data_IF_167612931914
#
_entry.id   IF_167612931914
#
_cell.length_a   1.000
_cell.length_b   1.000
_cell.length_c   1.000
_cell.angle_alpha   90.00
_cell.angle_beta   90.00
_cell.angle_gamma   90.00
#
_symmetry.space_group_name_H-M   'P 1'
#
loop_
_entity.id
_entity.type
_entity.pdbx_description
1 polymer ?
#
# COMPACT_ATOMS: atom_id res chain seq x y z
N UNK A 1 -24.41 -20.70 -25.48
CA UNK A 1 -24.86 -20.31 -27.25
C UNK A 1 -24.25 -19.21 -27.13
N UNK A 2 -23.41 -18.81 -28.34
CA UNK A 2 -22.92 -17.14 -28.93
C UNK A 2 -24.16 -17.07 -29.56
N UNK A 3 -25.14 -15.78 -29.47
CA UNK A 3 -26.24 -15.21 -30.05
C UNK A 3 -25.86 -14.49 -31.34
N UNK A 4 -26.95 -14.51 -32.32
CA UNK A 4 -26.82 -13.52 -33.48
C UNK A 4 -26.79 -11.95 -32.95
N UNK A 5 -25.94 -11.09 -34.22
CA UNK A 5 -25.53 -9.80 -33.42
C UNK A 5 -27.14 -9.27 -33.97
N UNK A 6 -27.61 -9.89 -34.11
CA UNK A 6 -29.20 -9.27 -34.31
C UNK A 6 -30.25 -9.34 -33.28
N UNK A 7 -29.97 -10.58 -32.50
CA UNK A 7 -30.34 -11.20 -31.34
C UNK A 7 -31.82 -9.93 -30.25
N UNK A 8 -32.55 -10.19 -29.74
CA UNK A 8 -33.19 -9.49 -29.29
C UNK A 8 -33.52 -9.94 -28.19
N UNK A 9 -33.04 -9.70 -27.21
CA UNK A 9 -33.00 -10.62 -25.42
C UNK A 9 -34.72 -9.73 -24.80
N UNK A 10 -35.22 -10.42 -24.35
CA UNK A 10 -36.07 -9.88 -23.53
C UNK A 10 -35.89 -10.75 -22.20
N UNK A 11 -35.84 -9.91 -21.45
CA UNK A 11 -36.15 -10.18 -19.65
C UNK A 11 -37.48 -9.81 -19.37
N UNK A 12 -38.43 -10.77 -18.15
CA UNK A 12 -39.08 -9.83 -17.36
C UNK A 12 -38.46 -9.76 -16.30
N UNK A 13 -38.79 -8.94 -15.31
CA UNK A 13 -38.15 -8.75 -13.99
C UNK A 13 -39.99 -8.80 -13.05
N UNK A 14 -40.04 -9.72 -12.63
CA UNK A 14 -40.88 -9.98 -12.09
C UNK A 14 -41.67 -9.51 -10.44
N UNK A 15 -40.66 -8.76 -10.58
CA UNK A 15 -40.80 -7.95 -8.80
C UNK A 15 -39.89 -6.47 -9.05
N UNK A 16 -40.28 -5.60 -7.49
CA UNK A 16 -39.36 -4.53 -7.29
C UNK A 16 -38.53 -4.67 -6.30
N UNK A 17 -38.24 -6.07 -5.74
CA UNK A 17 -37.60 -6.68 -4.37
C UNK A 17 -37.61 -6.47 -3.09
N UNK A 18 -38.61 -4.81 -2.82
CA UNK A 18 -39.00 -4.74 -1.59
C UNK A 18 -39.14 -5.63 -0.06
N UNK A 19 -39.42 -6.73 -0.69
CA UNK A 19 -39.59 -8.43 0.36
C UNK A 19 -38.37 -8.50 0.67
N UNK A 20 -37.24 -8.67 -0.11
CA UNK A 20 -35.71 -9.09 -0.10
C UNK A 20 -34.85 -7.91 0.93
N UNK A 21 -35.14 -6.88 1.09
CA UNK A 21 -34.90 -5.85 1.94
C UNK A 21 -33.74 -6.77 2.70
N UNK A 22 -34.11 -7.48 3.45
CA UNK A 22 -33.70 -8.25 4.60
C UNK A 22 -32.70 -9.64 3.81
N UNK A 23 -32.92 -9.67 2.99
CA UNK A 23 -32.02 -10.55 1.97
C UNK A 23 -30.88 -10.29 1.20
N UNK A 24 -31.10 -10.60 -0.07
CA UNK A 24 -30.42 -10.00 -1.40
C UNK A 24 -29.62 -8.74 -1.47
N UNK A 25 -30.46 -7.89 -0.80
CA UNK A 25 -30.37 -6.67 0.01
C UNK A 25 -29.55 -6.56 1.12
N UNK A 26 -29.61 -6.90 1.62
CA UNK A 26 -28.50 -7.17 3.41
C UNK A 26 -27.70 -8.13 2.99
N UNK A 27 -26.23 -7.14 3.10
CA UNK A 27 -24.42 -7.61 2.90
C UNK A 27 -24.50 -8.81 4.04
N UNK A 28 -25.12 -8.72 5.68
CA UNK A 28 -25.21 -9.78 6.35
C UNK A 28 -25.64 -10.84 6.52
N UNK A 29 -26.92 -10.84 5.69
CA UNK A 29 -27.22 -12.00 5.14
C UNK A 29 -26.79 -12.60 3.67
N UNK A 30 -25.96 -12.20 2.99
CA UNK A 30 -25.35 -12.32 2.16
C UNK A 30 -24.09 -12.53 2.36
N UNK A 31 -23.39 -12.02 3.19
CA UNK A 31 -22.27 -12.41 3.77
C UNK A 31 -22.54 -14.05 5.02
N UNK A 32 -23.81 -14.28 5.22
CA UNK A 32 -24.19 -15.54 6.00
C UNK A 32 -24.24 -16.64 4.46
N UNK A 33 -24.82 -16.22 3.58
CA UNK A 33 -24.97 -17.57 2.91
C UNK A 33 -23.97 -17.19 1.93
N UNK A 34 -22.97 -16.78 2.08
CA UNK A 34 -21.80 -16.92 1.23
C UNK A 34 -21.72 -16.31 -0.19
N UNK A 35 -22.30 -15.95 -0.40
CA UNK A 35 -23.12 -15.12 -1.49
C UNK A 35 -22.41 -13.89 -1.57
N UNK A 36 -21.70 -13.33 -0.67
CA UNK A 36 -20.56 -12.05 -1.06
C UNK A 36 -19.27 -12.70 -1.42
N UNK A 37 -18.75 -12.47 -2.23
CA UNK A 37 -17.24 -12.33 -2.19
C UNK A 37 -16.81 -11.75 -1.07
N UNK A 38 -15.59 -11.99 -0.78
CA UNK A 38 -15.20 -11.13 0.75
C UNK A 38 -14.57 -9.94 -0.10
N UNK A 39 -15.17 -8.86 0.67
CA UNK A 39 -14.46 -7.34 -0.14
C UNK A 39 -12.85 -7.61 -0.19
N UNK A 40 -12.49 -7.24 -1.22
CA UNK A 40 -11.20 -7.44 -1.56
C UNK A 40 -10.52 -6.07 -0.66
N UNK A 41 -10.17 -6.28 0.97
CA UNK A 41 -9.22 -5.89 1.04
C UNK A 41 -7.90 -5.36 -0.04
N UNK A 42 -7.79 -3.88 -0.59
CA UNK A 42 -7.03 -3.39 -1.66
C UNK A 42 -5.58 -2.21 -1.01
N UNK A 43 -4.63 -2.23 -1.80
CA UNK A 43 -3.07 -1.84 -1.53
C UNK A 43 -3.72 -0.25 -0.89
N UNK A 44 -4.68 0.36 -1.73
CA UNK A 44 -4.98 1.90 -1.30
C UNK A 44 -5.86 1.86 0.25
N UNK A 45 -6.55 0.96 0.41
CA UNK A 45 -7.84 0.48 1.53
C UNK A 45 -6.29 0.66 2.85
N UNK A 46 -5.30 -0.63 2.79
CA UNK A 46 -4.08 -0.50 3.70
C UNK A 46 -3.55 0.34 3.49
N UNK A 47 -3.40 1.38 2.74
CA UNK A 47 -1.99 2.77 2.99
C UNK A 47 -3.28 3.97 3.86
N UNK A 48 -4.99 3.40 3.41
CA UNK A 48 -5.40 4.41 4.06
C UNK A 48 -6.05 4.10 5.28
N UNK A 49 -5.80 3.23 6.06
CA UNK A 49 -5.99 2.81 7.27
C UNK A 49 -4.89 3.20 8.49
N UNK A 50 -4.26 3.63 7.91
CA UNK A 50 -2.63 4.02 9.29
C UNK A 50 -3.53 4.79 10.22
N UNK A 51 -2.88 4.31 11.33
CA UNK A 51 -3.08 5.39 12.41
C UNK A 51 -2.85 6.34 12.91
N UNK A 52 -3.63 7.48 13.44
CA UNK A 52 -3.79 8.79 12.99
C UNK A 52 -2.35 9.58 13.84
N UNK A 53 -1.10 8.52 14.11
CA UNK A 53 -0.15 9.32 14.41
C UNK A 53 1.01 9.17 13.10
N UNK A 54 0.58 8.17 12.14
CA UNK A 54 1.26 7.86 11.21
C UNK A 54 1.10 9.08 9.70
N UNK A 55 1.98 9.62 8.90
CA UNK A 55 2.08 10.77 8.30
C UNK A 55 0.73 10.20 7.09
N UNK A 56 0.02 11.32 6.96
CA UNK A 56 -1.10 11.21 5.98
C UNK A 56 -0.86 10.94 4.39
N UNK A 57 0.40 12.10 4.13
CA UNK A 57 1.33 11.66 3.12
C UNK A 57 2.41 10.80 2.87
N UNK A 58 2.56 10.39 1.27
CA UNK A 58 3.91 9.68 1.18
C UNK A 58 4.88 10.69 1.67
N UNK A 59 5.77 10.18 2.46
CA UNK A 59 7.31 10.78 3.03
C UNK A 59 8.49 10.07 1.73
N UNK A 60 9.21 10.89 1.87
CA UNK A 60 10.41 10.31 0.46
C UNK A 60 11.25 11.70 1.16
N UNK A 61 12.52 11.00 -0.16
CA UNK A 61 13.94 11.47 -0.04
C UNK A 61 14.40 11.55 -1.53
N UNK A 62 14.92 12.56 -1.96
CA UNK A 62 15.99 12.21 -3.22
C UNK A 62 17.08 12.12 -2.91
N UNK A 63 17.65 11.31 -4.09
CA UNK A 63 19.66 10.86 -4.06
C UNK A 63 20.00 11.61 -3.85
N UNK A 64 20.12 12.74 -3.72
CA UNK A 64 21.15 13.92 -3.55
C UNK A 64 20.82 14.88 -2.23
N UNK A 65 19.83 14.15 -1.41
CA UNK A 65 20.09 14.60 -0.14
C UNK A 65 20.68 14.10 1.09
N UNK A 66 20.96 14.73 2.05
CA UNK A 66 21.71 13.97 2.78
C UNK A 66 21.24 12.80 3.97
N UNK A 67 22.43 11.85 4.01
CA UNK A 67 21.66 10.98 5.09
C UNK A 67 21.42 11.53 6.52
N UNK A 68 22.00 12.67 7.14
CA UNK A 68 21.44 13.19 8.27
C UNK A 68 19.77 13.67 8.35
N UNK A 69 19.77 14.66 7.14
CA UNK A 69 18.19 14.73 6.53
C UNK A 69 17.22 13.58 7.03
N UNK A 70 18.01 12.35 6.11
CA UNK A 70 16.70 11.55 5.55
C UNK A 70 16.56 10.67 7.43
N UNK A 71 17.20 10.88 8.05
CA UNK A 71 17.57 10.23 9.56
C UNK A 71 16.50 10.88 10.81
N UNK A 72 16.88 12.09 10.40
CA UNK A 72 16.26 13.15 11.14
C UNK A 72 14.26 13.22 10.86
N UNK A 73 14.30 13.24 9.53
CA UNK A 73 12.67 12.63 9.33
C UNK A 73 12.42 11.49 9.40
N UNK A 74 13.10 10.66 9.76
CA UNK A 74 12.84 9.47 10.37
C UNK A 74 12.33 9.50 11.15
N UNK A 75 13.38 9.95 12.37
CA UNK A 75 12.72 9.99 13.76
C UNK A 75 11.86 10.87 13.69
N UNK A 76 11.63 12.12 13.68
CA UNK A 76 10.34 13.29 13.62
C UNK A 76 9.07 12.44 13.54
N UNK A 77 8.91 11.81 12.34
CA UNK A 77 7.65 11.14 11.48
C UNK A 77 7.44 9.27 12.51
N UNK A 78 8.65 8.92 13.02
CA UNK A 78 8.36 7.64 13.87
C UNK A 78 8.80 6.54 12.71
N UNK A 79 9.23 6.69 11.03
CA UNK A 79 9.36 5.89 10.27
C UNK A 79 10.60 5.44 10.29
N UNK A 80 10.33 4.33 9.87
CA UNK A 80 11.79 2.90 9.88
C UNK A 80 12.33 3.03 8.69
N UNK A 81 11.18 3.42 7.10
CA UNK A 81 11.53 3.11 6.03
C UNK A 81 11.42 4.46 5.41
N UNK A 82 11.85 5.11 4.32
CA UNK A 82 12.18 5.95 3.58
C UNK A 82 12.34 5.48 2.09
N UNK A 83 11.46 5.63 1.07
CA UNK A 83 11.66 5.43 -0.38
C UNK A 83 12.61 6.44 -0.70
N UNK A 84 13.52 6.52 -1.82
CA UNK A 84 14.29 7.33 -2.38
C UNK A 84 13.41 7.96 -4.03
N UNK A 85 12.72 9.00 -4.05
CA UNK A 85 12.32 9.32 -5.24
C UNK A 85 13.47 10.08 -6.07
N UNK A 86 13.30 10.07 -7.63
CA UNK A 86 13.91 11.22 -8.71
C UNK A 86 13.10 11.31 -9.76
N UNK A 87 12.72 12.48 -9.43
CA UNK A 87 11.44 12.95 -10.80
C UNK A 87 10.32 12.53 -10.46
N UNK A 88 9.71 12.04 -9.14
CA UNK A 88 8.81 10.73 -8.78
C UNK A 88 8.65 9.45 -9.10
N UNK A 89 10.18 8.91 -9.55
CA UNK A 89 10.16 7.80 -9.62
C UNK A 89 11.01 7.12 -8.70
N UNK A 90 10.84 5.66 -8.79
CA UNK A 90 11.03 5.10 -7.53
C UNK A 90 12.71 4.67 -7.41
N UNK A 91 13.70 5.21 -7.06
CA UNK A 91 15.33 4.72 -7.75
C UNK A 91 15.87 3.73 -6.34
N UNK A 92 15.53 3.97 -5.24
CA UNK A 92 16.10 3.76 -4.40
C UNK A 92 15.39 3.17 -2.63
N UNK A 93 15.89 3.18 -1.75
CA UNK A 93 15.87 2.82 -0.57
C UNK A 93 16.02 3.10 0.92
N UNK A 94 15.78 3.67 1.82
CA UNK A 94 16.54 3.89 3.04
C UNK A 94 16.23 3.49 3.79
N UNK A 95 16.28 2.28 5.11
CA UNK A 95 16.33 1.55 6.25
C UNK A 95 16.92 2.07 7.27
N UNK A 96 16.02 2.89 8.26
CA UNK A 96 17.03 3.26 9.45
C UNK A 96 17.84 2.72 9.72
N UNK A 97 17.71 1.63 10.41
CA UNK A 97 19.14 0.04 11.33
C UNK A 97 19.69 0.24 10.32
N UNK A 98 19.71 -0.04 8.88
CA UNK A 98 20.69 -0.11 8.07
C UNK A 98 21.80 1.13 7.76
N UNK A 99 21.18 2.44 8.11
CA UNK A 99 21.73 3.98 8.18
C UNK A 99 22.55 3.40 8.94
N UNK A 100 21.91 3.79 10.47
CA UNK A 100 22.21 3.67 11.60
C UNK A 100 23.80 3.08 11.37
N UNK A 101 23.66 1.41 11.61
CA UNK A 101 24.56 0.62 11.01
C UNK A 101 25.94 0.93 10.47
N UNK A 102 25.52 1.68 9.20
CA UNK A 102 26.84 2.29 8.00
C UNK A 102 27.26 3.69 9.21
N UNK A 103 26.68 4.70 9.93
CA UNK A 103 26.71 5.74 10.40
C UNK A 103 27.69 5.04 11.51
N UNK A 104 27.24 4.39 12.71
CA UNK A 104 28.17 3.56 13.58
C UNK A 104 29.91 3.35 13.33
N UNK A 105 29.74 3.00 11.85
CA UNK A 105 30.97 2.23 10.82
C UNK A 105 31.94 3.53 11.29
N UNK A 106 31.17 4.71 9.94
CA UNK A 106 31.77 5.45 9.51
C UNK A 106 30.69 6.78 9.80
N UNK A 107 31.22 7.92 10.12
CA UNK A 107 30.07 9.07 11.54
C UNK A 107 29.64 10.24 9.96
N UNK A 108 31.14 9.76 9.01
CA UNK A 108 31.36 10.93 7.73
C UNK A 108 29.87 10.85 6.56
N UNK A 109 29.48 9.68 6.66
CA UNK A 109 28.21 9.61 6.25
C UNK A 109 27.21 10.09 6.63
N UNK A 110 26.83 10.83 7.47
CA UNK A 110 25.54 11.54 8.06
C UNK A 110 25.88 12.97 6.61
N UNK A 111 26.91 13.11 6.41
CA UNK A 111 27.41 14.26 5.91
C UNK A 111 26.93 13.92 3.87
N UNK A 112 27.06 12.48 3.71
CA UNK A 112 27.00 12.12 2.45
C UNK A 112 25.51 11.89 2.08
N UNK A 113 25.76 12.42 0.86
CA UNK A 113 24.07 11.46 -0.08
C UNK A 113 24.02 10.55 -0.26
N UNK A 114 22.68 10.12 -0.23
CA UNK A 114 21.62 9.43 0.29
C UNK A 114 21.63 8.26 -0.80
N UNK A 115 22.57 8.38 -2.04
CA UNK A 115 22.81 8.05 -2.97
C UNK A 115 23.70 6.88 -3.11
N UNK A 116 24.82 7.23 -1.99
CA UNK A 116 25.55 6.39 -1.59
C UNK A 116 25.29 5.08 -0.74
N UNK A 117 24.50 5.53 0.45
CA UNK A 117 24.00 4.14 1.02
C UNK A 117 22.48 3.84 0.69
N UNK A 118 21.75 4.13 -0.23
CA UNK A 118 20.65 3.52 -0.21
C UNK A 118 20.69 2.06 -0.99
N UNK A 119 19.87 1.18 -0.79
CA UNK A 119 19.07 0.12 -0.77
C UNK A 119 18.45 0.32 -2.41
N UNK A 120 18.38 -1.10 -2.88
CA UNK A 120 17.33 -1.12 -4.11
C UNK A 120 16.08 -0.51 -3.48
N UNK A 121 14.97 -0.04 -4.56
CA UNK A 121 13.64 0.21 -4.11
C UNK A 121 12.97 -0.38 -4.13
N UNK A 122 12.17 -0.23 -3.09
CA UNK A 122 11.05 -1.12 -2.39
C UNK A 122 9.98 -2.04 -3.90
N UNK A 123 9.76 -2.72 -3.85
CA UNK A 123 8.33 -3.24 -4.78
C UNK A 123 7.14 -2.71 -5.05
N UNK A 124 6.59 -2.25 -6.17
CA UNK A 124 5.58 -1.54 -6.57
C UNK A 124 4.50 -2.57 -6.92
N UNK A 125 3.06 -1.81 -6.34
CA UNK A 125 2.27 -2.79 -6.71
C UNK A 125 1.13 -1.43 -6.70
N UNK A 126 -0.08 -1.82 -7.73
CA UNK A 126 -1.37 -1.06 -7.70
C UNK A 126 -2.07 -1.18 -6.78
N UNK A 127 -2.80 0.13 -6.66
CA UNK A 127 -3.72 0.72 -5.84
C UNK A 127 -4.86 -0.82 -5.42
N UNK A 128 -4.89 -1.25 -6.77
CA UNK A 128 -6.18 -2.55 -6.87
C UNK A 128 -5.88 -3.78 -6.44
N UNK A 129 -3.91 -3.94 -5.88
CA UNK A 129 -3.70 -4.94 -5.64
C UNK A 129 -4.37 -5.45 -3.71
N UNK A 130 -4.73 -7.02 -4.69
CA UNK A 130 -5.15 -8.04 -3.48
C UNK A 130 -4.45 -7.97 -2.15
N UNK A 131 -5.06 -7.83 -0.31
CA UNK A 131 -4.15 -7.95 0.57
C UNK A 131 -3.73 -9.02 0.50
N UNK A 132 -3.39 -10.21 -0.32
CA UNK A 132 -2.91 -11.21 0.37
C UNK A 132 -1.52 -11.08 -1.07
N UNK A 133 -1.62 -9.95 -1.92
CA UNK A 133 -0.51 -9.69 -2.90
C UNK A 133 0.40 -9.40 -2.37
N UNK A 134 -0.02 -8.02 -1.51
CA UNK A 134 0.95 -7.29 -0.51
C UNK A 134 1.65 -7.71 0.54
N UNK A 135 0.75 -8.54 1.29
CA UNK A 135 1.22 -9.55 2.34
C UNK A 135 2.31 -10.47 1.48
N UNK A 136 2.00 -11.02 0.57
CA UNK A 136 3.20 -11.65 -0.07
C UNK A 136 4.61 -11.15 -0.37
N UNK A 137 3.88 -9.54 -0.86
CA UNK A 137 5.51 -9.28 -0.99
C UNK A 137 6.30 -8.81 0.22
N UNK A 138 5.73 -8.36 1.12
CA UNK A 138 5.91 -8.00 2.61
C UNK A 138 6.92 -9.08 3.23
N UNK A 139 6.12 -10.48 2.75
CA UNK A 139 7.65 -11.34 3.38
C UNK A 139 8.77 -11.26 2.75
N UNK A 140 9.02 -10.82 1.95
CA UNK A 140 10.53 -10.85 1.11
C UNK A 140 11.32 -8.81 0.93
N UNK A 141 10.55 -8.43 1.22
CA UNK A 141 10.50 -6.81 1.44
C UNK A 141 10.09 -5.96 2.73
N UNK A 142 10.89 -5.11 3.62
CA UNK A 142 10.09 -4.84 4.36
C UNK A 142 9.19 -3.74 4.26
N UNK A 143 8.86 -2.97 2.68
CA UNK A 143 7.77 -2.48 2.45
C UNK A 143 7.51 -2.38 1.23
N UNK A 144 6.67 -1.86 0.67
CA UNK A 144 5.71 -1.98 -0.63
C UNK A 144 4.91 -0.61 -1.12
N UNK A 145 5.39 0.03 -2.14
CA UNK A 145 5.26 1.01 -2.65
C UNK A 145 3.53 1.07 -3.23
N UNK A 146 2.75 2.24 -3.40
CA UNK A 146 1.56 2.06 -4.26
C UNK A 146 1.26 2.77 -4.61
N UNK A 147 1.00 1.95 -6.21
CA UNK A 147 0.67 3.63 -7.57
C UNK A 147 -0.20 3.63 -7.75
N UNK A 148 -0.89 4.56 -8.40
CA UNK A 148 -1.84 4.87 -8.93
C UNK A 148 -1.86 6.11 -10.08
N UNK A 149 -2.06 5.80 -11.50
CA UNK A 149 -1.84 6.37 -12.80
C UNK A 149 -0.38 6.08 -12.96
N UNK A 150 0.13 5.35 -12.64
CA UNK A 150 2.01 5.91 -12.66
C UNK A 150 2.57 6.88 -11.74
N UNK A 151 1.68 7.41 -10.76
CA UNK A 151 2.36 7.70 -9.39
C UNK A 151 2.26 7.14 -8.10
N UNK A 152 3.21 7.32 -7.36
CA UNK A 152 3.93 6.51 -5.99
C UNK A 152 3.10 7.47 -5.61
N UNK A 153 1.78 6.76 -4.71
CA UNK A 153 0.81 7.76 -4.08
C UNK A 153 1.18 7.14 -2.23
N UNK A 154 1.39 5.65 -2.04
CA UNK A 154 1.54 5.41 -0.66
C UNK A 154 2.85 4.39 -0.63
N UNK A 155 2.61 4.49 0.54
CA UNK A 155 3.69 2.95 1.12
C UNK A 155 3.13 1.66 2.30
N UNK A 156 2.95 0.81 2.03
CA UNK A 156 2.65 -0.29 2.95
C UNK A 156 3.68 -0.84 3.77
N UNK A 157 3.97 -1.12 5.06
CA UNK A 157 4.45 -1.98 5.65
C UNK A 157 3.88 -2.58 6.83
N UNK A 158 5.19 -3.82 7.40
CA UNK A 158 4.46 -5.08 7.73
C UNK A 158 3.72 -4.22 9.28
N UNK A 159 4.23 -3.14 9.65
CA UNK A 159 3.61 -3.05 10.70
C UNK A 159 1.78 -2.27 10.53
N UNK A 160 1.59 -2.04 9.00
CA UNK A 160 0.45 -1.46 8.84
C UNK A 160 -0.71 -2.76 8.10
N UNK A 161 0.14 -3.84 8.23
CA UNK A 161 -0.68 -5.22 7.73
C UNK A 161 -0.91 -5.47 9.00
N UNK A 162 -0.06 -5.48 9.93
CA UNK A 162 -0.32 -5.94 11.30
C UNK A 162 -1.56 -5.47 12.16
N UNK A 163 -1.70 -4.18 12.24
CA UNK A 163 -2.58 -3.26 12.40
C UNK A 163 -4.05 -3.23 11.92
N UNK A 164 -4.21 -3.92 10.84
CA UNK A 164 -5.48 -4.37 10.34
C UNK A 164 -5.94 -5.23 10.81
N UNK A 165 -4.90 -6.41 11.00
CA UNK A 165 -5.15 -7.84 11.55
C UNK A 165 -5.61 -7.49 13.13
N UNK A 166 -5.43 -6.96 13.60
CA UNK A 166 -5.27 -6.52 15.45
C UNK A 166 -6.88 -5.55 14.76
N UNK A 167 -7.38 -5.15 14.09
CA UNK A 167 -8.80 -4.49 14.08
C UNK A 167 -9.92 -5.58 13.70
N UNK A 168 -10.01 -6.15 12.81
CA UNK A 168 -10.42 -7.36 12.60
C UNK A 168 -10.94 -8.62 13.59
#
# INVERSE_FOLDING_TARGET
REEAEDAVIVFIVCDTGEHYLSKHHSDEWMKEKRLLEPQKITAALISGTKGGQAPKSLVWVTPSDKLADALAKMNELGLTNLPVLDEGRPVGSVRENRALSLVVKNRDLLESPVSEVMEASFPILDVDASSNEVTKRLQSSPAVLVEEYGRIVGIITRHDVLDLKLKD
#
